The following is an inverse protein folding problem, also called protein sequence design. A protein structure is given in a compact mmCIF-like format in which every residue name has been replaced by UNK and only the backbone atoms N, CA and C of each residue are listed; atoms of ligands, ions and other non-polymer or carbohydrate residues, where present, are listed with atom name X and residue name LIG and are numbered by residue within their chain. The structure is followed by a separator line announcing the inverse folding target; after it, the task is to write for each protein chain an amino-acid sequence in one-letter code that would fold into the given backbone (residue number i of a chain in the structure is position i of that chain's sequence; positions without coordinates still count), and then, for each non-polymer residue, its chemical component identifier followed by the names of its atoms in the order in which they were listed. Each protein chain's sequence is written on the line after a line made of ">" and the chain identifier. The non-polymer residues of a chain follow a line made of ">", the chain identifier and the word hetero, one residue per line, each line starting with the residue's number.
data_IF_110375531589
#
_entry.id   IF_110375531589
#
_cell.length_a   1.000
_cell.length_b   1.000
_cell.length_c   1.000
_cell.angle_alpha   90.00
_cell.angle_beta   90.00
_cell.angle_gamma   90.00
#
_symmetry.space_group_name_H-M   'P 1'
#
loop_
_entity.id
_entity.type
_entity.pdbx_description
1 polymer ?
#
# COMPACT_ATOMS: atom_id res chain seq x y z
N UNK A 1 -4.03 8.64 -15.83
CA UNK A 1 -4.48 8.30 -14.85
C UNK A 1 -3.52 8.36 -13.54
N UNK A 2 -4.02 8.65 -12.15
CA UNK A 2 -3.04 8.72 -11.33
C UNK A 2 -3.12 7.14 -10.72
N UNK A 3 -1.78 6.38 -10.10
CA UNK A 3 -1.96 5.20 -9.66
C UNK A 3 -2.31 5.53 -8.22
N UNK A 4 -3.42 4.54 -7.76
CA UNK A 4 -3.36 4.29 -6.34
C UNK A 4 -1.74 3.57 -5.50
N UNK A 5 -1.66 4.54 -4.15
CA UNK A 5 -0.40 3.30 -4.09
C UNK A 5 -0.54 2.79 -2.74
N UNK A 6 -0.08 1.40 -3.09
CA UNK A 6 -0.27 0.64 -2.13
C UNK A 6 1.48 0.28 -1.10
N UNK A 7 0.42 1.05 0.50
CA UNK A 7 1.96 0.66 1.07
C UNK A 7 2.56 -0.38 1.65
N UNK A 8 3.20 -0.94 1.70
CA UNK A 8 2.94 -2.52 2.69
C UNK A 8 4.75 -2.80 3.42
N UNK A 9 4.64 -3.62 4.69
CA UNK A 9 5.72 -3.37 5.62
C UNK A 9 6.38 -4.62 4.24
N UNK A 10 7.75 -4.03 3.65
CA UNK A 10 8.62 -5.03 2.67
C UNK A 10 9.71 -6.05 3.67
N UNK A 11 9.58 -6.33 4.53
CA UNK A 11 10.42 -7.20 5.47
C UNK A 11 9.48 -8.53 5.81
N UNK A 12 7.71 -8.02 5.94
CA UNK A 12 7.12 -9.27 6.85
C UNK A 12 6.85 -9.86 5.30
N UNK A 13 6.64 -11.51 5.42
CA UNK A 13 6.46 -12.03 4.48
C UNK A 13 5.18 -12.78 3.83
N UNK A 14 4.10 -11.86 5.19
CA UNK A 14 2.87 -12.09 4.63
C UNK A 14 2.63 -10.87 3.75
N UNK A 15 3.03 -9.48 4.21
CA UNK A 15 2.55 -8.60 3.39
C UNK A 15 3.09 -8.92 2.03
N UNK A 16 4.22 -9.19 1.76
CA UNK A 16 4.81 -9.37 0.43
C UNK A 16 4.31 -10.16 -0.21
N UNK A 17 3.95 -11.22 0.13
CA UNK A 17 3.19 -12.62 -0.13
C UNK A 17 1.47 -12.13 -0.83
N UNK A 18 0.61 -10.85 -0.19
CA UNK A 18 -0.34 -10.57 -0.78
C UNK A 18 -0.34 -9.52 -1.98
N UNK A 19 1.32 -8.46 -1.51
CA UNK A 19 1.08 -7.57 -2.83
C UNK A 19 1.78 -8.26 -4.18
N UNK A 20 2.24 -9.54 -3.85
CA UNK A 20 2.81 -10.26 -5.46
C UNK A 20 1.42 -10.96 -5.62
N UNK A 21 0.81 -11.31 -4.70
CA UNK A 21 -0.73 -11.88 -4.94
C UNK A 21 -1.88 -10.91 -5.71
N UNK A 22 -1.54 -9.59 -4.93
CA UNK A 22 -2.43 -8.03 -5.78
C UNK A 22 -1.75 -8.19 -7.12
N UNK A 23 -0.55 -7.65 -7.69
CA UNK A 23 0.62 -7.60 -8.42
C UNK A 23 0.15 -8.50 -9.59
N UNK A 24 -0.14 -9.69 -9.59
CA UNK A 24 -0.55 -10.55 -10.85
C UNK A 24 -1.86 -10.61 -11.06
N UNK A 25 -2.54 -10.10 -10.78
CA UNK A 25 -3.99 -9.56 -10.57
C UNK A 25 -4.51 -8.83 -11.05
N UNK A 26 -4.07 -7.22 -10.75
CA UNK A 26 -4.42 -6.33 -10.98
C UNK A 26 -4.11 -5.81 -12.55
N UNK A 27 -5.21 -4.95 -13.38
CA UNK A 27 -4.33 -4.51 -14.18
C UNK A 27 -2.94 -3.70 -14.37
N UNK A 28 -2.54 -3.66 -15.42
CA UNK A 28 -0.92 -2.80 -15.77
C UNK A 28 -1.64 -1.53 -15.06
N UNK A 29 -0.64 -0.79 -14.28
CA UNK A 29 -0.53 0.36 -13.86
C UNK A 29 -1.43 0.54 -12.99
N UNK A 30 -2.34 -0.66 -12.26
CA UNK A 30 -3.54 0.14 -11.38
C UNK A 30 -3.03 0.52 -10.00
N UNK A 31 -2.13 0.16 -9.32
CA UNK A 31 -1.18 0.47 -8.07
C UNK A 31 0.27 0.75 -8.41
N UNK A 32 0.36 1.51 -7.59
CA UNK A 32 1.76 2.16 -6.90
C UNK A 32 2.35 0.78 -5.94
N UNK A 33 3.37 0.35 -5.90
CA UNK A 33 3.41 -0.49 -4.66
C UNK A 33 4.58 0.25 -3.93
N UNK A 34 4.39 0.54 -2.30
CA UNK A 34 5.79 1.54 -1.77
C UNK A 34 6.32 0.76 -0.46
N UNK A 35 7.26 0.29 -0.06
CA UNK A 35 7.80 -0.22 1.46
C UNK A 35 7.41 0.44 2.07
N UNK A 36 7.29 0.09 3.48
CA UNK A 36 7.62 0.85 4.29
C UNK A 36 8.90 1.62 4.46
N UNK A 37 9.89 0.54 4.44
CA UNK A 37 11.54 0.78 4.61
C UNK A 37 11.89 1.43 3.49
N UNK A 38 11.50 2.77 2.87
CA UNK A 38 12.15 3.37 2.00
C UNK A 38 12.03 4.61 2.50
N UNK A 39 13.11 4.93 2.09
CA UNK A 39 13.47 6.76 2.74
C UNK A 39 12.35 7.67 2.42
N UNK A 40 11.78 7.34 1.24
CA UNK A 40 10.68 7.97 0.50
C UNK A 40 9.36 8.51 1.15
N UNK A 41 8.72 7.16 1.74
CA UNK A 41 7.83 7.16 2.72
C UNK A 41 7.32 8.18 3.69
N UNK A 42 7.95 8.50 4.44
CA UNK A 42 7.64 10.09 5.18
C UNK A 42 7.63 11.20 4.72
N UNK A 43 8.32 11.29 3.41
CA UNK A 43 8.44 12.14 2.67
C UNK A 43 6.85 12.50 1.37
N UNK A 44 6.32 11.42 1.19
CA UNK A 44 5.30 11.45 0.20
C UNK A 44 3.80 11.36 1.26
N UNK A 45 4.06 10.82 2.46
CA UNK A 45 3.07 9.98 3.17
C UNK A 45 3.16 10.38 4.38
N UNK A 46 3.27 11.92 5.07
CA UNK A 46 3.92 12.31 6.26
C UNK A 46 3.30 11.97 7.62
N UNK A 47 1.82 11.41 7.22
CA UNK A 47 0.60 11.14 7.92
C UNK A 47 0.68 9.87 8.21
N UNK A 48 1.38 8.79 7.60
CA UNK A 48 1.53 7.81 7.72
C UNK A 48 2.71 7.18 8.33
N UNK A 49 2.40 7.29 9.66
CA UNK A 49 3.67 6.54 10.53
C UNK A 49 4.17 5.42 10.81
N UNK A 50 5.45 5.20 10.94
CA UNK A 50 6.43 3.96 10.61
C UNK A 50 5.78 2.77 11.17
N UNK A 51 5.37 2.88 12.65
CA UNK A 51 4.74 1.98 13.31
C UNK A 51 3.46 1.79 12.59
N UNK A 52 2.54 2.62 12.26
CA UNK A 52 1.43 2.06 11.58
C UNK A 52 1.57 1.53 9.98
N UNK A 53 2.68 1.49 9.53
CA UNK A 53 3.25 0.97 8.09
C UNK A 53 3.73 -0.03 8.84
N UNK A 54 4.33 -0.64 9.35
CA UNK A 54 4.25 -2.22 9.72
C UNK A 54 3.62 -2.43 10.48
N UNK A 55 2.41 -1.96 11.17
CA UNK A 55 1.26 -2.55 11.61
C UNK A 55 0.33 -2.66 10.87
N UNK A 56 -0.10 -2.63 9.59
CA UNK A 56 -1.28 -2.85 8.34
C UNK A 56 -0.36 -2.42 7.24
N UNK A 57 -1.11 -3.35 6.09
CA UNK A 57 -1.00 -2.58 4.81
C UNK A 57 -1.95 -1.21 4.87
N UNK A 58 -1.18 0.13 3.92
CA UNK A 58 -2.47 0.68 3.32
C UNK A 58 -2.56 1.19 2.70
N UNK A 59 -4.03 1.94 1.79
CA UNK A 59 -3.66 2.01 0.09
C UNK A 59 -3.88 3.76 0.52
N UNK A 60 -3.65 4.43 -0.59
CA UNK A 60 -3.87 5.82 -0.49
C UNK A 60 -4.32 5.85 -1.84
N UNK A 61 -5.68 6.20 -2.14
CA UNK A 61 -6.19 6.72 -2.87
C UNK A 61 -6.05 7.56 -3.95
N UNK A 62 -6.31 8.14 -4.92
CA UNK A 62 -6.20 9.07 -5.82
C UNK A 62 -6.69 10.33 -5.45
N UNK A 63 -7.88 10.65 -4.71
CA UNK A 63 -7.59 11.66 -3.45
C UNK A 63 -7.52 12.38 -2.83
N UNK A 64 -6.36 11.20 -2.25
CA UNK A 64 -5.40 11.36 -0.57
C UNK A 64 -5.81 10.26 0.30
N UNK A 65 -7.31 10.25 0.02
CA UNK A 65 -7.49 8.98 1.53
C UNK A 65 -6.98 7.90 1.53
N UNK A 66 -6.35 7.85 2.85
CA UNK A 66 -5.92 6.66 2.93
C UNK A 66 -7.06 5.79 4.51
N UNK A 67 -6.62 4.12 3.20
CA UNK A 67 -7.18 3.51 3.61
C UNK A 67 -6.61 1.88 4.58
N UNK A 68 -6.93 1.81 5.51
CA UNK A 68 -5.74 0.77 6.37
C UNK A 68 -6.05 -0.45 6.64
N UNK A 69 -5.38 -1.79 6.56
CA UNK A 69 -6.23 -3.12 6.75
C UNK A 69 -7.16 -3.32 6.11
N UNK A 70 -7.83 -4.23 6.97
CA UNK A 70 -9.29 -4.47 6.08
C UNK A 70 -9.53 -3.58 5.38
N UNK A 71 -9.60 -1.48 5.51
CA UNK A 71 -10.61 -1.11 4.85
C UNK A 71 -9.99 -1.27 3.55
N UNK A 72 -8.92 -1.18 2.91
CA UNK A 72 -8.33 -1.95 2.00
C UNK A 72 -8.70 -2.55 0.93
N UNK A 73 -9.06 -3.60 1.54
CA UNK A 73 -9.35 -5.01 1.03
C UNK A 73 -10.65 -4.94 0.05
N UNK A 74 -11.69 -3.98 0.23
CA UNK A 74 -12.57 -4.26 -0.69
C UNK A 74 -11.72 -3.12 -2.31
N UNK A 75 -11.83 -2.24 -2.23
CA UNK A 75 -10.59 -1.64 -3.24
C UNK A 75 -9.67 -2.37 -3.60
N UNK A 76 -9.15 -3.35 -3.27
CA UNK A 76 -8.50 -3.94 -3.80
C UNK A 76 -8.53 -5.08 -4.35
N UNK A 77 -9.39 -5.47 -4.23
CA UNK A 77 -10.31 -6.89 -4.38
C UNK A 77 -11.55 -6.92 -5.46
N UNK A 78 -11.90 -5.94 -5.43
CA UNK A 78 -13.00 -5.53 -6.58
C UNK A 78 -12.53 -4.83 -7.96
#
# INVERSE_FOLDING_TARGET
>A
MAKAVLIYDGECSVCRNAVEWIRARAAPETFEYLSCHTEDLPHRFPHIEKSACLAAMHLVLQDGTVLAGEQAAPEILL
#
